data_IF_409070432892
#
_entry.id   IF_409070432892
#
_cell.length_a   1.000
_cell.length_b   1.000
_cell.length_c   1.000
_cell.angle_alpha   90.00
_cell.angle_beta   90.00
_cell.angle_gamma   90.00
#
_symmetry.space_group_name_H-M   'P 1'
#
loop_
_entity.id
_entity.type
_entity.pdbx_description
1 polymer ?
#
# COMPACT_ATOMS: atom_id res chain seq x y z
N UNK A 1 9.69 17.55 -1.25
CA UNK A 1 9.45 15.84 -1.24
C UNK A 1 8.65 15.65 -2.50
N UNK A 2 8.71 15.66 -3.49
CA UNK A 2 7.53 15.95 -4.50
C UNK A 2 7.68 14.55 -5.29
N UNK A 3 6.57 13.05 -4.35
CA UNK A 3 6.39 11.99 -5.68
C UNK A 3 5.28 12.71 -6.08
N UNK A 4 5.68 12.99 -7.61
CA UNK A 4 5.29 13.96 -8.61
C UNK A 4 3.65 13.34 -9.06
N UNK A 5 2.32 14.06 -8.93
CA UNK A 5 1.20 13.92 -9.78
C UNK A 5 1.99 14.58 -10.79
N UNK A 6 2.18 13.54 -12.02
CA UNK A 6 2.50 13.31 -13.56
C UNK A 6 1.14 12.86 -14.08
N UNK A 7 0.20 13.32 -14.42
CA UNK A 7 -0.74 12.97 -15.50
C UNK A 7 -0.70 13.08 -16.81
N UNK A 8 -0.15 11.80 -17.25
CA UNK A 8 -0.64 10.90 -18.46
C UNK A 8 -0.37 9.64 -18.77
N UNK A 9 -1.43 8.79 -18.74
CA UNK A 9 -1.47 7.68 -19.38
C UNK A 9 -0.77 6.78 -19.47
N UNK A 10 -0.85 5.69 -18.76
CA UNK A 10 0.39 4.49 -18.76
C UNK A 10 0.54 4.64 -16.65
N UNK A 11 -0.31 3.15 -16.25
CA UNK A 11 0.29 3.13 -15.08
C UNK A 11 1.47 2.80 -14.52
N UNK A 12 1.90 4.42 -13.64
CA UNK A 12 3.45 4.13 -13.04
C UNK A 12 3.61 2.87 -12.30
N UNK A 13 4.28 1.99 -12.12
CA UNK A 13 4.69 1.00 -11.18
C UNK A 13 5.64 1.25 -10.44
N UNK A 14 5.06 1.01 -9.18
CA UNK A 14 5.46 1.52 -7.68
C UNK A 14 5.53 2.62 -7.45
N UNK A 15 5.50 2.90 -6.31
CA UNK A 15 5.69 4.04 -5.39
C UNK A 15 7.49 4.45 -5.65
N UNK A 16 7.80 5.45 -6.53
CA UNK A 16 9.05 5.42 -6.75
C UNK A 16 9.75 6.62 -6.74
N UNK A 17 10.38 6.79 -5.47
CA UNK A 17 10.82 8.07 -5.16
C UNK A 17 12.26 8.69 -6.08
N UNK A 18 12.32 9.83 -6.51
CA UNK A 18 13.35 10.68 -7.12
C UNK A 18 14.06 11.73 -6.34
N UNK A 19 15.24 11.61 -6.14
CA UNK A 19 15.86 12.10 -5.27
C UNK A 19 16.91 13.21 -6.45
N UNK A 20 16.69 14.52 -5.80
CA UNK A 20 17.79 15.39 -6.87
C UNK A 20 18.30 15.98 -5.98
N UNK A 21 19.42 16.29 -5.70
CA UNK A 21 21.08 17.00 -4.92
C UNK A 21 21.97 17.44 -5.94
N UNK A 22 22.07 18.63 -5.20
CA UNK A 22 23.27 19.99 -6.03
C UNK A 22 24.07 20.15 -4.83
N UNK A 23 25.49 20.83 -4.91
CA UNK A 23 25.73 21.45 -3.82
C UNK A 23 26.23 23.16 -3.88
N UNK A 24 26.20 23.76 -3.04
CA UNK A 24 25.45 25.20 -3.27
C UNK A 24 27.13 25.64 -2.54
N UNK A 25 28.02 26.63 -3.69
CA UNK A 25 29.27 27.52 -2.81
C UNK A 25 29.21 28.36 -1.94
N UNK A 26 30.27 29.50 -1.43
CA UNK A 26 29.80 30.89 -0.46
C UNK A 26 29.48 31.65 -1.28
N UNK A 27 29.28 31.27 -2.46
CA UNK A 27 28.51 32.57 -3.57
C UNK A 27 27.49 32.38 -4.03
N UNK A 28 27.09 31.47 -3.01
CA UNK A 28 25.03 31.10 -3.99
C UNK A 28 25.09 30.09 -4.87
N UNK A 29 26.24 29.96 -5.43
CA UNK A 29 26.58 29.34 -7.31
C UNK A 29 25.69 27.58 -6.83
N UNK A 30 25.09 27.42 -7.94
CA UNK A 30 25.19 25.58 -7.99
C UNK A 30 25.40 24.74 -8.49
N UNK A 31 26.32 23.85 -7.75
CA UNK A 31 26.56 22.59 -8.70
C UNK A 31 25.76 22.30 -9.91
N UNK A 32 26.22 21.52 -10.70
CA UNK A 32 25.27 20.42 -11.67
C UNK A 32 24.36 19.64 -10.85
N UNK A 33 23.08 19.38 -10.73
CA UNK A 33 22.21 18.69 -9.85
C UNK A 33 22.75 16.65 -10.49
N UNK A 34 22.77 15.89 -9.30
CA UNK A 34 22.98 14.92 -9.40
C UNK A 34 21.44 13.91 -8.88
N UNK A 35 21.07 13.15 -9.91
CA UNK A 35 19.71 12.35 -9.49
C UNK A 35 19.85 11.10 -9.34
N UNK A 36 19.05 10.33 -8.65
CA UNK A 36 18.80 8.77 -8.43
C UNK A 36 17.33 8.61 -8.00
N UNK A 37 17.01 7.78 -9.16
CA UNK A 37 15.51 7.62 -8.69
C UNK A 37 15.47 6.07 -8.44
N UNK A 38 14.56 5.63 -7.33
CA UNK A 38 14.53 4.25 -6.18
C UNK A 38 13.17 4.19 -6.61
N UNK A 39 13.14 2.63 -6.54
CA UNK A 39 11.77 1.73 -6.45
C UNK A 39 11.51 1.63 -5.13
N UNK A 40 10.58 1.64 -4.21
CA UNK A 40 10.15 1.62 -2.90
C UNK A 40 9.92 -0.09 -3.08
N UNK A 41 10.37 -0.65 -2.24
CA UNK A 41 10.08 -2.22 -1.76
C UNK A 41 8.53 -2.44 -1.62
N UNK A 42 7.67 -3.55 -2.09
CA UNK A 42 6.40 -3.41 -1.24
C UNK A 42 5.86 -3.43 0.10
N UNK A 43 4.85 -2.73 0.44
CA UNK A 43 4.72 -2.78 1.78
C UNK A 43 4.63 -3.79 2.54
N UNK A 44 4.73 -4.47 3.59
CA UNK A 44 4.58 -5.37 4.38
C UNK A 44 3.81 -6.39 4.98
N UNK A 45 3.74 -7.51 4.53
CA UNK A 45 2.49 -8.37 4.54
C UNK A 45 2.46 -9.22 6.01
N UNK A 46 1.47 -9.37 6.49
CA UNK A 46 1.37 -10.95 7.53
C UNK A 46 0.96 -11.91 6.79
N UNK A 47 1.54 -12.67 6.38
CA UNK A 47 1.12 -13.56 5.46
C UNK A 47 0.11 -14.89 6.20
N UNK A 48 0.62 -14.95 7.51
CA UNK A 48 -0.74 -15.90 8.42
C UNK A 48 -1.70 -15.25 8.56
N UNK A 49 -1.99 -13.75 8.61
CA UNK A 49 -2.93 -13.09 9.06
C UNK A 49 -4.22 -13.10 8.04
N UNK A 50 -3.19 -12.65 7.01
CA UNK A 50 -4.11 -12.64 5.19
C UNK A 50 -4.97 -14.14 4.88
N UNK A 51 -4.10 -15.12 5.56
CA UNK A 51 -5.16 -16.66 5.49
C UNK A 51 -6.31 -16.76 6.43
N UNK A 52 -5.70 -16.25 8.02
CA UNK A 52 -6.90 -16.10 8.74
C UNK A 52 -8.11 -15.24 8.14
N UNK A 53 -7.56 -13.77 7.69
CA UNK A 53 -8.91 -13.22 7.00
C UNK A 53 -8.90 -13.75 6.05
N UNK A 54 -8.82 -14.60 4.73
CA UNK A 54 -9.25 -15.40 3.67
C UNK A 54 -10.38 -16.39 4.26
N UNK A 55 -9.76 -17.17 5.28
CA UNK A 55 -11.31 -18.14 6.02
C UNK A 55 -11.84 -17.81 6.79
N UNK A 56 -11.70 -16.49 7.43
CA UNK A 56 -12.94 -15.30 8.44
C UNK A 56 -14.18 -15.04 7.46
N UNK A 57 -13.63 -14.68 6.18
CA UNK A 57 -14.23 -13.72 5.10
C UNK A 57 -15.24 -14.91 5.00
N UNK A 58 -14.52 -16.06 4.09
CA UNK A 58 -15.34 -17.06 3.91
C UNK A 58 -16.75 -17.61 4.54
N UNK A 59 -16.45 -17.95 5.50
CA UNK A 59 -17.32 -18.55 6.64
C UNK A 59 -18.62 -17.17 6.92
N UNK A 60 -17.86 -15.98 7.01
CA UNK A 60 -19.08 -14.67 6.78
C UNK A 60 -19.85 -14.81 5.34
N UNK A 61 -18.98 -15.09 4.45
CA UNK A 61 -19.38 -15.47 3.11
C UNK A 61 -20.30 -16.54 3.09
N UNK A 62 -20.73 -17.33 3.98
CA UNK A 62 -21.57 -18.62 3.71
C UNK A 62 -22.72 -18.73 5.24
N UNK A 63 -21.96 -18.02 5.86
CA UNK A 63 -22.99 -17.47 7.41
C UNK A 63 -24.62 -16.96 7.03
N UNK A 64 -24.85 -16.82 5.89
CA UNK A 64 -26.18 -16.05 5.37
C UNK A 64 -27.49 -15.93 6.08
N UNK A 65 -26.84 -14.67 6.98
CA UNK A 65 -28.62 -14.71 7.58
C UNK A 65 -28.85 -13.29 8.03
N UNK A 66 -27.60 -12.63 8.34
CA UNK A 66 -27.69 -11.21 9.06
C UNK A 66 -26.57 -10.04 8.03
N UNK A 67 -27.74 -8.75 7.82
CA UNK A 67 -26.79 -7.69 7.42
C UNK A 67 -26.08 -7.26 8.56
N UNK A 68 -25.65 -7.78 9.39
CA UNK A 68 -24.46 -7.53 10.46
C UNK A 68 -23.10 -8.23 10.42
N UNK A 69 -23.58 -9.62 9.15
CA UNK A 69 -22.04 -10.26 8.92
C UNK A 69 -21.56 -9.60 7.59
N UNK A 70 -22.55 -9.13 6.45
CA UNK A 70 -22.09 -8.51 5.68
C UNK A 70 -20.99 -6.80 5.89
N UNK A 71 -22.02 -6.42 6.96
CA UNK A 71 -21.21 -5.17 7.52
C UNK A 71 -19.60 -5.43 8.12
N UNK A 72 -19.60 -6.52 8.90
CA UNK A 72 -18.50 -7.24 9.29
C UNK A 72 -17.11 -7.22 8.37
N UNK A 73 -17.87 -8.14 7.44
CA UNK A 73 -17.21 -8.43 5.74
C UNK A 73 -17.06 -7.39 5.11
N UNK A 74 -17.28 -6.31 5.36
CA UNK A 74 -16.89 -5.12 4.44
C UNK A 74 -15.82 -4.07 5.22
N UNK A 75 -15.96 -3.62 6.70
CA UNK A 75 -15.31 -3.59 8.00
C UNK A 75 -14.03 -4.09 7.59
N UNK A 76 -14.14 -5.19 7.59
CA UNK A 76 -12.79 -6.41 7.58
C UNK A 76 -12.04 -6.17 6.64
N UNK A 77 -12.49 -6.06 5.31
CA UNK A 77 -11.79 -5.85 4.32
C UNK A 77 -11.13 -4.46 3.95
N UNK A 78 -12.25 -3.19 4.32
CA UNK A 78 -12.00 -2.01 4.13
C UNK A 78 -10.51 -1.79 5.21
N UNK A 79 -10.69 -1.98 6.42
CA UNK A 79 -9.52 -1.85 7.33
C UNK A 79 -8.12 -2.63 6.94
N UNK A 80 -8.26 -3.28 5.78
CA UNK A 80 -6.67 -3.88 4.91
C UNK A 80 -6.33 -3.03 3.92
N UNK A 81 -4.99 -2.25 4.26
CA UNK A 81 -4.38 -1.61 3.21
C UNK A 81 -4.29 -2.75 1.98
N UNK A 82 -3.97 -1.83 0.65
CA UNK A 82 -4.37 -2.88 -0.64
C UNK A 82 -3.15 -3.87 -0.77
N UNK A 83 -1.90 -4.04 -0.47
CA UNK A 83 -1.24 -4.70 -0.19
C UNK A 83 -1.47 -6.54 0.53
N UNK A 84 -2.41 -6.32 1.85
CA UNK A 84 -2.90 -6.88 2.60
C UNK A 84 -4.25 -7.68 2.02
N UNK A 85 -4.81 -7.12 1.18
CA UNK A 85 -5.99 -7.33 0.25
C UNK A 85 -5.83 -8.39 -0.67
N UNK A 86 -5.10 -7.69 -1.16
CA UNK A 86 -4.23 -8.77 -2.41
C UNK A 86 -3.61 -10.28 -1.96
N UNK A 87 -3.09 -10.06 -0.66
CA UNK A 87 -2.92 -11.58 -0.50
C UNK A 87 -4.10 -12.28 0.46
N UNK A 88 -5.08 -11.82 0.97
CA UNK A 88 -6.14 -12.35 1.51
C UNK A 88 -6.73 -12.92 0.11
N UNK A 89 -7.35 -12.32 -1.02
CA UNK A 89 -7.31 -12.76 -2.50
C UNK A 89 -6.41 -13.41 -2.76
N UNK A 90 -5.25 -14.06 -2.85
CA UNK A 90 -4.69 -15.03 -2.82
C UNK A 90 -4.76 -16.28 -2.65
N UNK A 91 -4.90 -16.21 -0.67
CA UNK A 91 -5.42 -17.42 0.01
C UNK A 91 -6.81 -17.71 -0.52
N UNK A 92 -7.84 -16.84 -0.54
CA UNK A 92 -9.37 -16.95 -0.77
C UNK A 92 -8.75 -17.83 -1.89
N UNK A 93 -8.98 -17.10 -2.80
CA UNK A 93 -9.11 -18.15 -4.17
C UNK A 93 -8.33 -19.56 -4.17
N UNK A 94 -7.08 -19.63 -3.50
CA UNK A 94 -6.21 -21.25 -3.55
C UNK A 94 -7.02 -21.75 -2.66
N UNK A 95 -8.20 -21.62 -2.34
CA UNK A 95 -8.82 -22.76 -1.04
C UNK A 95 -9.78 -22.72 -1.80
N UNK A 96 -10.52 -22.02 -1.83
CA UNK A 96 -12.26 -21.37 -1.85
C UNK A 96 -12.71 -21.19 -3.64
N UNK A 97 -12.10 -21.02 -4.50
CA UNK A 97 -12.30 -20.52 -5.81
C UNK A 97 -13.14 -21.98 -6.21
N UNK A 98 -12.98 -22.81 -6.33
CA UNK A 98 -14.15 -23.78 -6.27
C UNK A 98 -15.57 -22.96 -5.84
N UNK A 99 -15.76 -22.85 -4.98
CA UNK A 99 -17.17 -22.24 -4.40
C UNK A 99 -17.26 -21.07 -5.12
N UNK A 100 -16.51 -20.43 -5.74
CA UNK A 100 -16.72 -18.88 -6.38
C UNK A 100 -15.29 -18.27 -5.98
N UNK A 101 -14.75 -17.72 -7.12
CA UNK A 101 -14.15 -16.75 -7.02
C UNK A 101 -14.28 -15.52 -5.82
N UNK A 102 -13.04 -14.95 -5.48
CA UNK A 102 -13.06 -13.86 -4.25
C UNK A 102 -13.86 -12.51 -5.10
N UNK A 103 -13.54 -12.26 -5.67
CA UNK A 103 -14.46 -10.72 -6.85
C UNK A 103 -15.57 -11.46 -6.79
N UNK A 104 -16.26 -12.50 -7.42
CA UNK A 104 -17.46 -12.54 -8.01
C UNK A 104 -18.53 -12.99 -6.40
N UNK A 105 -17.25 -13.50 -5.14
CA UNK A 105 -18.33 -13.64 -4.12
C UNK A 105 -18.30 -12.08 -3.67
N UNK A 106 -17.78 -11.17 -3.75
CA UNK A 106 -17.88 -10.13 -2.97
C UNK A 106 -18.62 -9.64 -3.60
N UNK A 107 -19.13 -9.28 -4.68
CA UNK A 107 -20.12 -8.75 -5.95
C UNK A 107 -21.50 -9.16 -5.53
N UNK A 108 -21.31 -10.80 -5.49
CA UNK A 108 -22.60 -11.11 -4.97
C UNK A 108 -23.24 -11.13 -3.42
N UNK A 109 -22.20 -10.99 -2.83
CA UNK A 109 -22.51 -10.73 -1.05
C UNK A 109 -22.61 -9.42 -0.33
N UNK A 110 -21.74 -8.58 -0.83
CA UNK A 110 -21.71 -6.92 -0.51
C UNK A 110 -22.50 -6.20 -1.91
N UNK A 111 -22.67 -6.24 -3.16
CA UNK A 111 -23.30 -5.93 -4.13
C UNK A 111 -22.42 -5.37 -4.87
N UNK A 112 -22.91 -4.35 -6.15
CA UNK A 112 -21.77 -5.03 -7.32
C UNK A 112 -20.60 -3.52 -7.71
N UNK A 113 -19.96 -3.24 -7.95
CA UNK A 113 -19.22 -2.01 -8.88
C UNK A 113 -19.88 -1.09 -9.36
N UNK A 114 -18.93 0.02 -9.58
CA UNK A 114 -20.17 0.96 -10.44
C UNK A 114 -19.38 0.62 -11.90
N UNK A 115 -20.51 0.44 -12.86
CA UNK A 115 -19.86 0.21 -14.14
C UNK A 115 -19.81 1.78 -14.44
N UNK A 116 -18.68 2.01 -15.27
CA UNK A 116 -18.42 3.22 -15.48
C UNK A 116 -18.87 4.07 -16.63
N UNK A 117 -19.21 2.93 -17.81
CA UNK A 117 -19.82 3.65 -18.87
C UNK A 117 -21.24 3.52 -19.14
N UNK A 118 -22.26 3.14 -18.22
CA UNK A 118 -23.52 3.07 -18.76
C UNK A 118 -24.64 4.01 -18.15
N UNK A 119 -24.95 5.18 -18.66
CA UNK A 119 -26.14 6.37 -18.51
C UNK A 119 -27.67 5.62 -18.17
N UNK A 120 -27.83 3.91 -18.93
CA UNK A 120 -28.59 3.07 -18.43
C UNK A 120 -28.44 2.51 -16.73
N UNK A 121 -27.78 2.89 -16.19
CA UNK A 121 -27.19 2.43 -15.10
C UNK A 121 -27.71 2.64 -13.67
N UNK A 122 -28.32 4.00 -13.79
CA UNK A 122 -29.15 4.90 -12.59
C UNK A 122 -30.64 4.14 -12.10
N UNK A 123 -31.11 3.68 -13.78
CA UNK A 123 -32.58 3.70 -13.31
C UNK A 123 -32.53 1.91 -12.61
N UNK A 124 -32.02 1.12 -12.67
CA UNK A 124 -31.64 0.21 -12.12
C UNK A 124 -31.10 -0.07 -10.73
N UNK A 125 -30.27 1.09 -10.61
CA UNK A 125 -29.32 0.64 -9.50
C UNK A 125 -30.80 1.81 -8.05
N UNK A 126 -31.62 2.65 -8.44
CA UNK A 126 -33.03 3.18 -7.73
C UNK A 126 -34.03 2.09 -7.29
N UNK A 127 -34.00 1.12 -8.33
CA UNK A 127 -35.36 0.20 -8.07
C UNK A 127 -34.56 -0.70 -6.92
N UNK A 128 -33.37 -1.11 -7.45
CA UNK A 128 -32.35 -2.19 -6.39
C UNK A 128 -32.70 -1.83 -5.28
N UNK A 129 -31.89 -0.33 -4.81
CA UNK A 129 -31.80 -0.04 -3.40
C UNK A 129 -33.21 0.05 -3.06
N UNK A 130 -34.23 0.31 -3.68
CA UNK A 130 -35.84 0.66 -2.91
C UNK A 130 -36.16 -0.85 -2.69
N UNK A 131 -36.10 -1.99 -3.43
CA UNK A 131 -36.34 -3.51 -2.76
C UNK A 131 -35.69 -4.11 -1.76
N UNK A 132 -33.68 -4.08 -2.14
CA UNK A 132 -32.45 -4.87 -1.13
C UNK A 132 -31.91 -3.66 -0.14
N UNK A 133 -32.25 -2.49 0.07
CA UNK A 133 -31.84 -2.05 1.24
C UNK A 133 -30.12 -1.57 1.37
N UNK A 134 -29.72 -0.53 1.57
CA UNK A 134 -28.11 -0.48 2.04
C UNK A 134 -27.35 -1.16 1.47
N UNK A 135 -27.28 -2.01 0.60
CA UNK A 135 -26.11 -3.03 0.14
C UNK A 135 -25.25 -2.40 -1.16
N UNK A 136 -25.88 -1.45 -1.85
CA UNK A 136 -25.75 -1.03 -3.22
C UNK A 136 -23.80 0.01 -3.18
N UNK A 137 -22.92 -1.02 -3.90
CA UNK A 137 -21.60 -0.29 -4.08
C UNK A 137 -20.13 -0.93 -2.77
N UNK A 138 -20.61 -1.81 -1.94
CA UNK A 138 -19.61 -2.00 -1.12
C UNK A 138 -18.42 -2.93 -1.51
N UNK A 139 -19.02 -3.64 -2.47
CA UNK A 139 -18.02 -4.74 -3.15
C UNK A 139 -17.19 -3.28 -4.46
N UNK A 140 -17.80 -2.74 -5.15
CA UNK A 140 -16.81 -1.59 -5.83
C UNK A 140 -15.44 -1.14 -4.78
N UNK A 141 -16.15 -0.62 -4.06
CA UNK A 141 -14.64 0.21 -2.72
C UNK A 141 -14.03 -0.44 -2.68
N UNK A 142 -14.01 -1.71 -1.94
CA UNK A 142 -12.90 -2.98 -1.62
C UNK A 142 -11.94 -3.28 -3.23
N UNK A 143 -12.93 -3.80 -4.44
CA UNK A 143 -12.00 -3.90 -5.60
C UNK A 143 -11.60 -2.90 -5.91
N UNK A 144 -11.59 -1.59 -5.76
CA UNK A 144 -10.90 -0.19 -6.35
C UNK A 144 -9.57 -0.16 -5.65
N UNK A 145 -9.58 -0.73 -4.47
CA UNK A 145 -8.25 -1.25 -3.84
C UNK A 145 -7.07 -2.04 -4.64
N UNK A 146 -7.90 -3.16 -5.08
CA UNK A 146 -7.00 -3.95 -5.63
C UNK A 146 -6.28 -3.14 -6.87
N UNK A 147 -6.98 -2.17 -7.21
CA UNK A 147 -6.23 -1.63 -8.72
C UNK A 147 -5.12 -0.40 -8.27
N UNK A 148 -5.18 -0.14 -7.08
CA UNK A 148 -3.84 0.49 -6.55
C UNK A 148 -2.37 0.08 -6.30
N UNK A 149 -2.23 -1.12 -6.59
CA UNK A 149 -1.11 -2.09 -6.51
C UNK A 149 -0.46 -1.84 -7.77
N UNK A 150 1.06 -1.74 -7.76
CA UNK A 150 1.88 -1.87 -9.19
C UNK A 150 1.44 -3.47 -9.75
N UNK A 151 1.97 -3.69 -10.66
CA UNK A 151 2.02 -5.07 -11.34
C UNK A 151 3.36 -5.94 -11.18
N UNK A 152 4.42 -4.95 -10.91
CA UNK A 152 5.10 -5.83 -10.02
C UNK A 152 5.53 -6.29 -8.51
N UNK A 153 4.20 -5.45 -7.67
CA UNK A 153 4.15 -5.99 -6.06
C UNK A 153 3.29 -6.68 -6.30
N UNK A 154 2.38 -6.95 -7.23
CA UNK A 154 1.19 -7.66 -7.56
C UNK A 154 1.69 -9.07 -7.63
N UNK A 155 2.61 -9.13 -8.75
CA UNK A 155 3.49 -10.70 -8.88
C UNK A 155 4.06 -11.17 -7.78
N UNK A 156 4.85 -10.39 -7.33
CA UNK A 156 5.32 -10.86 -5.39
C UNK A 156 4.61 -11.27 -4.69
N UNK A 157 3.25 -10.03 -4.51
CA UNK A 157 2.11 -11.18 -3.22
C UNK A 157 1.94 -12.18 -4.24
N UNK A 158 2.07 -13.07 -4.93
CA UNK A 158 1.65 -13.92 -5.49
C UNK A 158 2.41 -15.62 -5.40
N UNK A 159 3.73 -15.31 -4.72
CA UNK A 159 4.68 -16.77 -4.04
C UNK A 159 3.59 -17.08 -3.05
N UNK A 160 4.44 -18.50 -3.33
CA UNK A 160 3.55 -19.68 -2.42
C UNK A 160 3.30 -19.18 -1.16
N UNK A 161 5.07 -18.63 -0.33
CA UNK A 161 4.59 -18.03 0.71
C UNK A 161 5.39 -16.49 1.26
N UNK A 162 5.03 -16.04 2.03
CA UNK A 162 6.21 -14.68 2.50
C UNK A 162 6.37 -14.44 3.60
N UNK A 163 7.40 -15.05 4.03
CA UNK A 163 7.62 -14.41 5.01
C UNK A 163 8.43 -13.03 5.72
N UNK A 164 7.90 -12.67 6.84
CA UNK A 164 7.72 -11.28 7.50
C UNK A 164 8.90 -11.63 8.51
N UNK A 165 10.02 -10.27 7.72
CA UNK A 165 11.64 -10.47 8.51
C UNK A 165 11.84 -9.07 9.42
N UNK A 166 12.18 -9.17 9.95
CA UNK A 166 12.77 -7.21 10.98
C UNK A 166 14.33 -7.32 10.96
N UNK A 167 14.76 -6.48 10.41
CA UNK A 167 15.84 -6.11 10.50
C UNK A 167 16.01 -4.60 11.22
N UNK A 168 17.57 -4.79 11.74
CA UNK A 168 17.79 -3.49 12.52
C UNK A 168 18.88 -2.67 11.74
N UNK A 169 18.76 -1.69 11.06
CA UNK A 169 19.49 -0.57 10.24
C UNK A 169 19.97 0.51 11.33
N UNK A 170 21.42 0.80 11.11
CA UNK A 170 21.94 1.78 11.76
C UNK A 170 22.39 3.04 10.97
N UNK A 171 21.96 4.05 11.58
CA UNK A 171 22.22 5.45 10.79
C UNK A 171 22.97 6.41 11.50
N UNK A 172 23.10 7.19 11.48
CA UNK A 172 23.77 8.69 12.26
C UNK A 172 22.64 9.52 12.41
N UNK A 173 22.30 10.35 13.21
CA UNK A 173 21.08 11.30 13.40
C UNK A 173 22.14 12.72 14.14
N UNK A 174 22.63 13.46 13.18
CA UNK A 174 23.64 14.38 13.22
C UNK A 174 22.51 15.76 13.60
N UNK A 175 22.72 16.41 14.33
CA UNK A 175 22.28 17.72 14.90
C UNK A 175 23.32 18.53 14.96
N UNK A 176 23.14 20.14 14.68
CA UNK A 176 23.91 21.25 15.12
C UNK A 176 23.75 21.88 16.50
N UNK A 177 24.97 21.92 16.72
CA UNK A 177 24.89 21.91 18.27
C UNK A 177 24.92 23.70 18.40
N UNK A 178 25.72 24.52 17.46
CA UNK A 178 25.63 26.01 17.75
C UNK A 178 24.07 26.33 17.40
N UNK A 179 24.07 27.08 18.71
CA UNK A 179 22.23 28.36 18.52
C UNK A 179 23.04 29.82 17.09
N UNK A 180 24.21 29.46 17.04
CA UNK A 180 24.69 30.72 15.70
C UNK A 180 24.19 30.42 14.40
N UNK A 181 23.70 28.88 14.27
CA UNK A 181 23.13 28.57 12.87
C UNK A 181 21.81 28.89 12.43
N UNK A 182 20.97 29.17 13.68
CA UNK A 182 19.54 30.30 12.99
C UNK A 182 19.79 31.07 12.38
N UNK A 183 20.99 31.85 12.00
CA UNK A 183 20.97 32.90 10.96
C UNK A 183 22.28 32.83 9.61
N UNK A 184 22.60 31.51 9.44
CA UNK A 184 23.43 31.01 8.65
C UNK A 184 23.36 31.43 6.96
N UNK A 185 24.20 32.82 6.49
CA UNK A 185 24.87 32.90 5.51
C UNK A 185 25.46 32.20 4.69
N UNK A 186 25.22 31.73 3.54
CA UNK A 186 25.57 30.56 2.47
C UNK A 186 27.41 30.61 2.92
N UNK A 187 28.18 31.60 3.08
CA UNK A 187 29.78 31.80 3.53
C UNK A 187 29.49 30.97 4.47
N UNK A 188 28.71 31.08 5.58
CA UNK A 188 29.13 30.26 7.12
C UNK A 188 28.78 28.58 7.00
N UNK A 189 28.41 28.05 6.02
CA UNK A 189 28.33 26.81 5.81
C UNK A 189 29.94 26.20 5.64
N UNK A 190 30.39 26.36 4.87
CA UNK A 190 31.86 25.64 4.63
C UNK A 190 32.78 26.02 5.72
N UNK A 191 32.81 26.61 7.15
CA UNK A 191 33.45 26.54 8.12
C UNK A 191 33.50 25.15 9.43
N UNK A 192 34.30 24.60 9.82
CA UNK A 192 33.88 23.41 10.99
C UNK A 192 32.73 23.68 12.00
N UNK A 193 31.61 23.64 11.13
CA UNK A 193 30.09 23.79 12.15
C UNK A 193 29.98 22.24 12.77
N UNK A 194 30.19 22.99 14.29
CA UNK A 194 30.15 21.49 15.41
C UNK A 194 29.00 20.75 15.25
N UNK A 195 28.65 19.53 14.89
CA UNK A 195 27.41 18.82 14.70
C UNK A 195 28.19 17.84 15.78
N UNK A 196 27.08 17.51 16.26
CA UNK A 196 26.59 16.37 17.93
C UNK A 196 26.19 15.18 16.81
N UNK A 197 26.39 14.06 16.45
CA UNK A 197 26.11 13.04 15.76
C UNK A 197 26.09 11.86 16.84
N UNK A 198 24.84 11.03 17.10
CA UNK A 198 24.35 9.96 17.49
C UNK A 198 24.20 9.30 16.69
N UNK A 199 24.51 7.54 17.08
CA UNK A 199 24.17 6.26 16.32
C UNK A 199 22.68 5.93 16.78
N UNK A 200 21.81 5.77 15.46
CA UNK A 200 20.54 5.09 16.12
C UNK A 200 20.35 4.17 15.07
N UNK A 201 19.35 3.34 15.62
CA UNK A 201 18.69 2.01 15.32
C UNK A 201 17.53 2.49 14.31
N UNK A 202 17.37 2.19 13.00
CA UNK A 202 15.95 2.18 12.29
C UNK A 202 15.25 0.41 12.07
N UNK A 203 13.85 0.47 13.05
CA UNK A 203 13.88 -1.11 13.02
C UNK A 203 12.93 -1.00 11.40
N UNK A 204 13.29 -1.84 10.79
CA UNK A 204 12.92 -2.17 9.27
C UNK A 204 12.02 -3.92 9.03
N UNK A 205 10.59 -3.22 9.06
CA UNK A 205 9.84 -4.81 8.01
C UNK A 205 9.95 -4.60 6.87
N UNK A 206 10.47 -6.24 6.56
CA UNK A 206 10.20 -6.34 4.61
C UNK A 206 9.79 -8.00 4.70
N UNK A 207 9.50 -8.08 3.38
CA UNK A 207 8.65 -9.03 2.88
C UNK A 207 9.98 -10.00 2.52
N UNK A 208 10.11 -10.90 2.50
CA UNK A 208 11.31 -12.22 2.17
C UNK A 208 10.42 -13.33 0.90
N UNK A 209 10.72 -13.11 0.18
CA UNK A 209 9.43 -13.74 -0.70
C UNK A 209 10.58 -15.24 -0.90
N UNK A 210 9.70 -16.70 -1.27
CA UNK A 210 10.39 -17.86 -1.38
C UNK A 210 9.95 -18.53 -0.47
N UNK A 211 10.37 -20.07 -0.19
CA UNK A 211 11.11 -21.55 0.55
C UNK A 211 11.60 -20.78 1.53
N UNK A 212 11.85 -21.04 3.12
CA UNK A 212 12.62 -20.18 3.64
C UNK A 212 13.67 -21.40 3.34
N UNK A 213 14.86 -21.02 3.25
CA UNK A 213 15.92 -21.49 3.08
C UNK A 213 16.14 -22.13 4.53
N UNK A 214 15.98 -23.73 5.05
CA UNK A 214 16.25 -24.26 6.56
C UNK A 214 17.49 -23.94 6.59
N UNK A 215 18.12 -23.63 7.71
CA UNK A 215 19.44 -23.15 7.97
C UNK A 215 20.13 -24.33 9.21
#
# INVERSE_FOLDING_TARGET
LDCGRWITQYSFPVPCCRFRLWAVDNTGRRSSPSEITIKTPCPAVDDVKAQEIADKIYNLFNGYTSGKEQQTAYNTLMDLGSPALHRVLYHYNQRYESFGEFTWRCEDELGPRPVKDSVFSIYIADVWSFWFGHSARKAGLILSQLDDLSGWCRGLLQEPKIGLRRASLKYLACRYTDTKAFGLNWVDLGQDVRKACEEQLLPVLYNDYGEPKEL
#
